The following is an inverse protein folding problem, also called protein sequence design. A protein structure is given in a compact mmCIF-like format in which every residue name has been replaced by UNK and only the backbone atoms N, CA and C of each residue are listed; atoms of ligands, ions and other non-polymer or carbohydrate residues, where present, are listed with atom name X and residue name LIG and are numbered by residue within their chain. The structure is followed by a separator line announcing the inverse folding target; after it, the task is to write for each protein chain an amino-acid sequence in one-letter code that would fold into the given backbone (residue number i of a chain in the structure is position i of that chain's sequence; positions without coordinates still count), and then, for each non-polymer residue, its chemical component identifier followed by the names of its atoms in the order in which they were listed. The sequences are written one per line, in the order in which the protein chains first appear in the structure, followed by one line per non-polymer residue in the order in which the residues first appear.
data_IF_916077988318
#
_entry.id   IF_916077988318
#
_cell.length_a   1.000
_cell.length_b   1.000
_cell.length_c   1.000
_cell.angle_alpha   90.00
_cell.angle_beta   90.00
_cell.angle_gamma   90.00
#
_symmetry.space_group_name_H-M   'P 1'
#
loop_
_entity.id
_entity.type
_entity.pdbx_description
1 polymer ?
2 polymer ?
3 non-polymer ?
4 water ?
#
# COMPACT_ATOMS: atom_id res chain seq x y z
N UNK A 28 2.04 -9.55 -34.55
CA UNK A 28 0.99 -8.98 -33.68
C UNK A 28 1.51 -7.69 -33.07
N UNK A 29 0.60 -6.84 -32.58
CA UNK A 29 1.05 -5.62 -31.85
C UNK A 29 1.69 -6.17 -30.60
N UNK A 30 2.91 -5.76 -30.22
CA UNK A 30 3.54 -6.36 -29.11
C UNK A 30 2.94 -5.88 -27.79
N UNK A 31 3.14 -6.71 -26.79
CA UNK A 31 2.80 -6.41 -25.41
C UNK A 31 3.52 -5.17 -24.94
N UNK A 32 2.85 -4.39 -24.11
CA UNK A 32 3.53 -3.32 -23.40
C UNK A 32 4.57 -3.89 -22.45
N UNK A 33 5.65 -3.13 -22.27
CA UNK A 33 6.75 -3.62 -21.44
C UNK A 33 6.35 -3.69 -19.98
N UNK A 34 5.32 -2.94 -19.59
CA UNK A 34 4.73 -3.03 -18.25
C UNK A 34 4.51 -4.46 -17.77
N UNK A 35 4.20 -5.40 -18.68
CA UNK A 35 3.95 -6.78 -18.25
C UNK A 35 5.15 -7.34 -17.50
N UNK A 36 6.33 -6.80 -17.79
CA UNK A 36 7.49 -6.98 -16.94
C UNK A 36 7.36 -5.93 -15.83
N UNK A 37 7.35 -6.40 -14.61
CA UNK A 37 7.23 -5.58 -13.41
C UNK A 37 5.89 -4.85 -13.34
N UNK A 38 4.76 -5.57 -13.36
CA UNK A 38 3.47 -4.89 -13.35
C UNK A 38 3.33 -3.85 -12.25
N UNK A 39 3.93 -4.11 -11.07
CA UNK A 39 3.69 -3.19 -9.95
C UNK A 39 4.27 -1.81 -10.22
N UNK A 40 5.29 -1.71 -11.08
CA UNK A 40 5.88 -0.40 -11.37
C UNK A 40 5.00 0.41 -12.28
N UNK A 41 3.89 -0.17 -12.71
CA UNK A 41 2.87 0.64 -13.35
C UNK A 41 1.61 0.72 -12.55
N UNK A 42 1.28 -0.30 -11.79
CA UNK A 42 -0.05 -0.24 -11.23
C UNK A 42 -0.05 0.43 -9.88
N UNK A 43 1.05 0.30 -9.15
CA UNK A 43 1.09 0.52 -7.71
C UNK A 43 2.15 1.52 -7.26
N UNK A 44 3.38 1.41 -7.76
CA UNK A 44 4.44 2.39 -7.45
C UNK A 44 5.08 2.91 -8.74
N UNK A 45 4.33 3.62 -9.57
CA UNK A 45 4.91 4.16 -10.82
C UNK A 45 5.98 5.21 -10.59
N UNK A 46 6.99 5.20 -11.46
CA UNK A 46 8.13 6.09 -11.42
C UNK A 46 8.38 6.65 -12.82
N UNK A 47 9.34 7.56 -12.94
CA UNK A 47 9.54 8.26 -14.21
C UNK A 47 10.06 7.34 -15.31
N UNK A 48 10.84 6.32 -14.98
CA UNK A 48 11.32 5.42 -16.02
C UNK A 48 10.16 4.64 -16.63
N UNK A 49 9.17 4.26 -15.81
CA UNK A 49 7.99 3.59 -16.33
C UNK A 49 7.21 4.49 -17.29
N UNK A 50 7.03 5.76 -16.92
CA UNK A 50 6.32 6.69 -17.77
C UNK A 50 7.06 6.88 -19.09
N UNK A 51 8.38 6.99 -19.02
CA UNK A 51 9.21 7.07 -20.22
C UNK A 51 8.96 5.88 -21.14
N UNK A 52 8.85 4.69 -20.54
CA UNK A 52 8.58 3.50 -21.35
C UNK A 52 7.21 3.57 -21.98
N UNK A 53 6.24 4.15 -21.28
CA UNK A 53 4.89 4.27 -21.87
C UNK A 53 4.99 5.19 -23.08
N UNK A 54 5.75 6.27 -22.98
CA UNK A 54 5.84 7.20 -24.12
C UNK A 54 6.38 6.53 -25.36
N UNK A 55 7.22 5.50 -25.20
CA UNK A 55 7.79 4.77 -26.33
C UNK A 55 6.97 3.54 -26.70
N UNK A 56 5.84 3.31 -26.00
CA UNK A 56 5.09 2.06 -26.12
C UNK A 56 4.31 2.00 -27.44
N UNK A 57 4.44 0.92 -28.22
CA UNK A 57 3.69 0.86 -29.49
C UNK A 57 2.17 0.79 -29.31
N UNK A 58 1.66 0.25 -28.19
CA UNK A 58 0.22 0.19 -28.02
C UNK A 58 -0.31 1.31 -27.12
N UNK A 59 0.40 2.43 -27.02
CA UNK A 59 0.03 3.50 -26.08
C UNK A 59 -1.40 3.99 -26.25
N UNK A 60 -1.87 4.21 -27.49
CA UNK A 60 -3.20 4.82 -27.66
C UNK A 60 -4.33 3.79 -27.56
N UNK A 61 -4.03 2.54 -27.89
CA UNK A 61 -4.88 1.42 -27.49
C UNK A 61 -5.01 1.35 -25.97
N UNK A 62 -3.90 1.55 -25.26
CA UNK A 62 -3.92 1.52 -23.81
C UNK A 62 -4.75 2.68 -23.27
N UNK A 63 -4.68 3.85 -23.92
CA UNK A 63 -5.50 4.99 -23.48
C UNK A 63 -6.99 4.68 -23.62
N UNK A 64 -7.38 4.11 -24.76
CA UNK A 64 -8.77 3.69 -24.91
C UNK A 64 -9.18 2.71 -23.82
N UNK A 65 -8.37 1.68 -23.64
CA UNK A 65 -8.69 0.65 -22.65
C UNK A 65 -8.79 1.21 -21.24
N UNK A 66 -8.02 2.26 -20.93
CA UNK A 66 -8.14 2.89 -19.60
C UNK A 66 -9.52 3.51 -19.42
N UNK A 67 -10.01 4.14 -20.49
CA UNK A 67 -11.35 4.70 -20.36
C UNK A 67 -12.41 3.61 -20.24
N UNK A 68 -12.22 2.47 -20.94
CA UNK A 68 -13.23 1.40 -20.96
C UNK A 68 -13.13 0.47 -19.77
N UNK A 69 -12.05 0.53 -19.00
CA UNK A 69 -11.86 -0.37 -17.85
C UNK A 69 -12.56 0.16 -16.61
N UNK A 70 -13.20 -0.73 -15.86
CA UNK A 70 -13.77 -0.35 -14.57
C UNK A 70 -12.67 0.07 -13.59
N UNK A 71 -12.71 1.33 -13.15
CA UNK A 71 -11.82 1.77 -12.08
C UNK A 71 -10.34 1.72 -12.41
N UNK A 72 -9.98 2.08 -13.62
CA UNK A 72 -8.57 2.18 -13.99
C UNK A 72 -7.83 3.17 -13.09
N UNK A 73 -6.62 2.77 -12.65
CA UNK A 73 -5.85 3.51 -11.66
C UNK A 73 -4.37 3.38 -11.95
N UNK A 74 -3.57 4.36 -11.56
CA UNK A 74 -2.15 4.16 -11.78
C UNK A 74 -1.73 4.55 -13.19
N UNK A 75 -0.57 4.07 -13.64
CA UNK A 75 0.05 4.53 -14.89
C UNK A 75 -0.47 3.75 -16.10
N UNK A 76 -1.29 4.43 -16.93
CA UNK A 76 -1.75 3.92 -18.22
C UNK A 76 -1.37 4.93 -19.30
N UNK A 77 -0.75 4.45 -20.38
CA UNK A 77 -0.52 5.30 -21.54
C UNK A 77 0.28 6.56 -21.18
N UNK A 78 1.16 6.48 -20.19
CA UNK A 78 1.97 7.63 -19.81
C UNK A 78 1.31 8.60 -18.86
N UNK A 79 0.10 8.32 -18.43
CA UNK A 79 -0.68 9.19 -17.55
C UNK A 79 -0.94 8.41 -16.26
N UNK A 80 -0.54 8.96 -15.11
CA UNK A 80 -0.93 8.37 -13.84
C UNK A 80 -2.35 8.84 -13.55
N UNK A 81 -3.29 7.91 -13.55
CA UNK A 81 -4.72 8.20 -13.37
C UNK A 81 -5.01 8.30 -11.88
N UNK A 82 -5.42 9.46 -11.39
CA UNK A 82 -5.78 9.60 -9.97
C UNK A 82 -6.98 8.75 -9.59
N UNK A 83 -7.03 8.41 -8.32
CA UNK A 83 -8.05 7.48 -7.87
C UNK A 83 -9.41 8.15 -7.75
N UNK A 84 -9.46 9.47 -7.61
CA UNK A 84 -10.77 10.07 -7.43
C UNK A 84 -10.75 11.57 -7.76
N UNK A 85 -11.93 12.15 -7.74
CA UNK A 85 -12.05 13.56 -7.93
C UNK A 85 -12.04 14.05 -9.37
N UNK A 86 -11.95 15.36 -9.43
CA UNK A 86 -11.89 16.08 -10.71
C UNK A 86 -10.56 15.77 -11.41
N UNK A 87 -9.48 15.47 -10.68
CA UNK A 87 -8.24 15.08 -11.34
C UNK A 87 -8.42 13.78 -12.11
N UNK A 88 -9.19 12.85 -11.55
CA UNK A 88 -9.45 11.60 -12.25
C UNK A 88 -10.33 11.88 -13.48
N UNK A 89 -11.34 12.73 -13.32
CA UNK A 89 -12.16 13.14 -14.46
C UNK A 89 -11.30 13.74 -15.59
N UNK A 90 -10.37 14.63 -15.25
CA UNK A 90 -9.51 15.21 -16.28
C UNK A 90 -8.67 14.14 -16.97
N UNK A 91 -8.01 13.27 -16.19
CA UNK A 91 -7.12 12.28 -16.79
C UNK A 91 -7.88 11.37 -17.73
N UNK A 92 -9.06 10.90 -17.32
CA UNK A 92 -9.85 10.05 -18.20
C UNK A 92 -10.36 10.82 -19.43
N UNK A 93 -10.69 12.09 -19.28
CA UNK A 93 -11.08 12.90 -20.44
C UNK A 93 -9.94 13.05 -21.43
N UNK A 94 -8.73 13.31 -20.91
CA UNK A 94 -7.57 13.45 -21.77
C UNK A 94 -7.28 12.15 -22.50
N UNK A 95 -7.38 11.02 -21.79
CA UNK A 95 -7.06 9.75 -22.42
C UNK A 95 -8.10 9.39 -23.48
N UNK A 96 -9.38 9.65 -23.20
CA UNK A 96 -10.42 9.47 -24.22
C UNK A 96 -10.14 10.31 -25.47
N UNK A 97 -9.73 11.58 -25.30
CA UNK A 97 -9.54 12.42 -26.47
C UNK A 97 -8.29 12.01 -27.26
N UNK A 98 -7.21 11.65 -26.56
CA UNK A 98 -6.00 11.20 -27.26
C UNK A 98 -6.21 9.84 -27.93
N UNK A 99 -6.98 8.96 -27.28
CA UNK A 99 -7.29 7.68 -27.89
C UNK A 99 -8.01 7.88 -29.22
N UNK A 100 -9.09 8.67 -29.19
CA UNK A 100 -9.85 8.93 -30.41
C UNK A 100 -8.96 9.58 -31.44
N UNK A 101 -8.18 10.55 -31.01
CA UNK A 101 -7.31 11.30 -31.94
C UNK A 101 -6.30 10.38 -32.60
N UNK A 102 -5.90 9.31 -31.96
CA UNK A 102 -4.91 8.45 -32.58
C UNK A 102 -5.53 7.19 -33.18
N UNK A 103 -6.84 7.18 -33.43
CA UNK A 103 -7.47 6.07 -34.12
C UNK A 103 -7.95 4.96 -33.21
N UNK A 104 -8.13 5.26 -31.92
CA UNK A 104 -8.62 4.28 -30.95
C UNK A 104 -9.82 4.85 -30.20
N UNK A 105 -10.89 5.22 -30.90
CA UNK A 105 -12.03 5.80 -30.22
C UNK A 105 -12.62 4.84 -29.20
N UNK A 106 -13.01 5.40 -28.06
CA UNK A 106 -13.70 4.64 -27.03
C UNK A 106 -15.04 4.15 -27.56
N UNK A 107 -15.37 2.89 -27.28
CA UNK A 107 -16.70 2.36 -27.58
C UNK A 107 -17.59 2.73 -26.40
N UNK A 108 -18.55 3.61 -26.62
CA UNK A 108 -19.30 4.10 -25.47
C UNK A 108 -20.16 3.00 -24.85
N UNK A 109 -20.63 2.04 -25.65
CA UNK A 109 -21.39 0.93 -25.07
C UNK A 109 -20.58 0.14 -24.04
N UNK A 110 -19.28 0.41 -23.90
CA UNK A 110 -18.41 -0.37 -23.02
C UNK A 110 -17.84 0.46 -21.87
N UNK A 111 -18.29 1.70 -21.69
CA UNK A 111 -17.84 2.50 -20.55
C UNK A 111 -18.79 2.32 -19.38
N UNK B 16 0.19 -24.75 -26.00
CA UNK B 16 -0.84 -23.82 -25.55
C UNK B 16 -0.80 -23.71 -24.03
N UNK B 17 -0.71 -22.47 -23.54
CA UNK B 17 -0.81 -22.18 -22.11
C UNK B 17 -2.28 -22.12 -21.73
N UNK B 18 -2.64 -23.03 -20.83
CA UNK B 18 -4.02 -23.15 -20.34
C UNK B 18 -4.40 -21.89 -19.56
N UNK B 19 -5.67 -21.54 -19.59
CA UNK B 19 -6.15 -20.40 -18.81
C UNK B 19 -5.80 -20.59 -17.33
N UNK B 20 -5.92 -21.80 -16.81
CA UNK B 20 -5.60 -21.98 -15.39
C UNK B 20 -4.16 -21.58 -15.10
N UNK B 21 -3.24 -21.97 -15.98
CA UNK B 21 -1.81 -21.66 -15.79
C UNK B 21 -1.52 -20.16 -16.02
N UNK B 22 -2.17 -19.54 -17.01
CA UNK B 22 -2.01 -18.11 -17.18
C UNK B 22 -2.52 -17.35 -15.95
N UNK B 23 -3.68 -17.75 -15.42
CA UNK B 23 -4.21 -17.07 -14.24
C UNK B 23 -3.28 -17.25 -13.04
N UNK B 24 -2.69 -18.44 -12.90
CA UNK B 24 -1.75 -18.65 -11.80
C UNK B 24 -0.56 -17.69 -11.91
N UNK B 25 -0.02 -17.51 -13.12
CA UNK B 25 1.10 -16.61 -13.28
C UNK B 25 0.69 -15.17 -12.99
N UNK B 26 -0.50 -14.77 -13.45
CA UNK B 26 -0.98 -13.42 -13.17
C UNK B 26 -1.18 -13.20 -11.67
N UNK B 27 -1.79 -14.17 -10.99
CA UNK B 27 -2.03 -14.02 -9.55
C UNK B 27 -0.72 -13.95 -8.78
N UNK B 28 0.33 -14.62 -9.26
CA UNK B 28 1.63 -14.53 -8.62
C UNK B 28 2.27 -13.14 -8.72
N UNK B 29 1.75 -12.24 -9.58
CA UNK B 29 2.24 -10.87 -9.61
C UNK B 29 1.61 -9.98 -8.53
N UNK B 30 0.66 -10.52 -7.78
CA UNK B 30 -0.02 -9.81 -6.71
C UNK B 30 0.67 -10.10 -5.39
N UNK B 31 0.40 -9.27 -4.39
CA UNK B 31 0.82 -9.59 -3.02
C UNK B 31 0.14 -10.88 -2.55
N UNK B 32 0.76 -11.53 -1.57
CA UNK B 32 0.22 -12.80 -1.06
C UNK B 32 -1.23 -12.66 -0.60
N UNK B 33 -1.53 -11.57 0.12
CA UNK B 33 -2.90 -11.38 0.60
C UNK B 33 -3.86 -11.04 -0.55
N UNK B 34 -3.42 -10.22 -1.52
CA UNK B 34 -4.28 -9.94 -2.66
C UNK B 34 -4.63 -11.22 -3.42
N UNK B 35 -3.61 -12.06 -3.66
CA UNK B 35 -3.86 -13.30 -4.37
C UNK B 35 -4.83 -14.19 -3.60
N UNK B 36 -4.63 -14.34 -2.29
CA UNK B 36 -5.53 -15.16 -1.51
C UNK B 36 -6.95 -14.64 -1.47
N UNK B 37 -7.12 -13.32 -1.32
CA UNK B 37 -8.45 -12.74 -1.34
C UNK B 37 -9.13 -13.03 -2.68
N UNK B 38 -8.40 -12.88 -3.79
CA UNK B 38 -8.98 -13.11 -5.10
C UNK B 38 -9.43 -14.57 -5.25
N UNK B 39 -8.55 -15.49 -4.84
CA UNK B 39 -8.86 -16.90 -5.00
C UNK B 39 -10.07 -17.28 -4.17
N UNK B 40 -10.15 -16.77 -2.93
CA UNK B 40 -11.31 -17.02 -2.10
C UNK B 40 -12.57 -16.42 -2.72
N UNK B 41 -12.47 -15.19 -3.23
CA UNK B 41 -13.66 -14.50 -3.72
C UNK B 41 -14.28 -15.23 -4.89
N UNK B 42 -13.45 -15.78 -5.79
CA UNK B 42 -13.98 -16.39 -6.99
C UNK B 42 -14.01 -17.91 -6.96
N UNK B 43 -13.68 -18.51 -5.82
CA UNK B 43 -13.72 -19.95 -5.67
C UNK B 43 -12.68 -20.70 -6.48
N UNK B 44 -11.51 -20.13 -6.68
CA UNK B 44 -10.40 -20.87 -7.28
C UNK B 44 -9.75 -21.78 -6.25
N UNK B 45 -10.06 -21.56 -4.97
CA UNK B 45 -9.48 -22.33 -3.87
C UNK B 45 -10.04 -23.75 -3.81
N UNK B 46 -11.33 -23.93 -4.08
CA UNK B 46 -11.99 -25.21 -3.85
C UNK B 46 -13.27 -25.30 -4.66
N UNK B 47 -13.61 -24.23 -5.37
CA UNK B 47 -14.84 -24.14 -6.13
C UNK B 47 -15.97 -23.44 -5.41
N UNK B 48 -15.80 -23.07 -4.15
CA UNK B 48 -16.81 -22.34 -3.39
C UNK B 48 -16.38 -20.89 -3.22
N UNK B 49 -17.00 -19.94 -3.92
CA UNK B 49 -16.70 -18.53 -3.71
C UNK B 49 -17.12 -18.08 -2.32
N UNK B 50 -16.42 -17.09 -1.80
CA UNK B 50 -16.70 -16.58 -0.46
C UNK B 50 -17.28 -15.16 -0.52
N UNK B 51 -18.15 -14.86 0.46
CA UNK B 51 -18.56 -13.48 0.63
C UNK B 51 -17.41 -12.67 1.23
N UNK B 52 -17.53 -11.33 1.14
CA UNK B 52 -16.51 -10.47 1.73
C UNK B 52 -16.45 -10.61 3.24
N UNK B 53 -17.58 -10.86 3.89
CA UNK B 53 -17.59 -11.12 5.33
C UNK B 53 -16.75 -12.35 5.66
N UNK B 54 -16.90 -13.43 4.86
CA UNK B 54 -16.13 -14.66 5.07
C UNK B 54 -14.64 -14.42 4.85
N UNK B 55 -14.30 -13.63 3.86
CA UNK B 55 -12.90 -13.33 3.66
C UNK B 55 -12.35 -12.46 4.79
N UNK B 56 -13.17 -11.59 5.41
CA UNK B 56 -12.73 -10.94 6.64
C UNK B 56 -12.55 -11.91 7.80
N UNK B 57 -13.49 -12.86 7.95
CA UNK B 57 -13.34 -14.03 8.82
C UNK B 57 -11.91 -14.57 8.72
N UNK B 58 -11.54 -14.98 7.52
CA UNK B 58 -10.16 -15.27 7.16
C UNK B 58 -9.36 -13.97 7.24
N UNK B 59 -8.05 -14.05 7.42
CA UNK B 59 -7.24 -12.83 7.45
C UNK B 59 -7.59 -11.84 8.57
N UNK B 60 -8.66 -12.08 9.31
CA UNK B 60 -8.86 -11.30 10.53
C UNK B 60 -8.99 -9.80 10.36
N UNK B 61 -9.70 -9.34 9.33
CA UNK B 61 -9.93 -7.92 9.10
C UNK B 61 -11.44 -7.68 8.95
N UNK B 62 -11.83 -6.42 8.93
CA UNK B 62 -13.24 -6.07 8.79
C UNK B 62 -13.70 -6.29 7.37
N UNK B 63 -15.03 -6.38 7.20
CA UNK B 63 -15.58 -6.47 5.85
C UNK B 63 -15.11 -5.31 4.99
N UNK B 64 -14.91 -4.14 5.61
CA UNK B 64 -14.51 -2.96 4.84
C UNK B 64 -13.11 -3.07 4.26
N UNK B 65 -12.18 -3.63 5.02
CA UNK B 65 -10.83 -3.82 4.44
C UNK B 65 -10.90 -4.88 3.35
N UNK B 66 -11.67 -5.97 3.50
CA UNK B 66 -11.76 -6.96 2.43
C UNK B 66 -12.27 -6.27 1.17
N UNK B 67 -13.24 -5.37 1.32
CA UNK B 67 -13.74 -4.62 0.16
C UNK B 67 -12.67 -3.70 -0.43
N UNK B 68 -11.91 -2.99 0.41
CA UNK B 68 -10.87 -2.12 -0.14
C UNK B 68 -9.84 -2.93 -0.92
N UNK B 69 -9.39 -4.04 -0.33
CA UNK B 69 -8.42 -4.92 -0.98
C UNK B 69 -8.98 -5.46 -2.29
N UNK B 70 -10.24 -5.90 -2.30
CA UNK B 70 -10.81 -6.47 -3.52
C UNK B 70 -10.89 -5.42 -4.63
N UNK B 71 -11.40 -4.22 -4.32
CA UNK B 71 -11.54 -3.23 -5.39
C UNK B 71 -10.18 -2.85 -5.98
N UNK B 72 -9.19 -2.69 -5.12
CA UNK B 72 -7.82 -2.24 -5.50
C UNK B 72 -7.10 -3.33 -6.27
N UNK B 73 -7.23 -4.54 -5.80
CA UNK B 73 -6.65 -5.68 -6.49
C UNK B 73 -7.30 -5.88 -7.87
N UNK B 74 -8.62 -5.68 -7.95
CA UNK B 74 -9.29 -5.80 -9.24
C UNK B 74 -8.78 -4.76 -10.23
N UNK B 75 -8.52 -3.54 -9.74
CA UNK B 75 -7.98 -2.55 -10.66
C UNK B 75 -6.52 -2.85 -11.03
N UNK B 76 -5.73 -3.46 -10.13
CA UNK B 76 -4.41 -3.94 -10.53
C UNK B 76 -4.52 -4.98 -11.65
N UNK B 77 -5.49 -5.90 -11.53
CA UNK B 77 -5.62 -6.98 -12.52
C UNK B 77 -6.09 -6.47 -13.88
N UNK B 78 -6.84 -5.37 -13.89
CA UNK B 78 -7.38 -4.83 -15.15
C UNK B 78 -6.34 -4.11 -15.97
N UNK B 79 -5.30 -3.60 -15.32
CA UNK B 79 -4.24 -2.91 -16.02
C UNK B 79 -3.57 -3.84 -17.03
N UNK B 80 -3.21 -3.34 -18.20
CA UNK B 80 -2.70 -4.24 -19.25
C UNK B 80 -1.50 -5.07 -18.85
N UNK B 81 -0.67 -4.58 -17.92
CA UNK B 81 0.44 -5.38 -17.40
C UNK B 81 0.00 -6.75 -16.93
N UNK B 82 -1.23 -6.89 -16.45
CA UNK B 82 -1.74 -8.18 -16.06
C UNK B 82 -2.87 -8.68 -16.94
N UNK B 83 -3.58 -7.79 -17.64
CA UNK B 83 -4.78 -8.22 -18.34
C UNK B 83 -4.57 -8.51 -19.82
N UNK B 84 -3.50 -8.00 -20.42
CA UNK B 84 -3.51 -8.07 -21.89
C UNK B 84 -3.33 -9.50 -22.41
N UNK B 85 -2.59 -10.35 -21.73
CA UNK B 85 -2.56 -11.73 -22.25
C UNK B 85 -3.78 -12.54 -21.79
N UNK B 86 -4.45 -12.15 -20.69
CA UNK B 86 -5.66 -12.88 -20.31
C UNK B 86 -6.82 -12.58 -21.25
N UNK B 87 -6.84 -11.39 -21.86
CA UNK B 87 -8.01 -10.99 -22.65
C UNK B 87 -8.32 -11.98 -23.77
N UNK B 88 -7.30 -12.61 -24.36
CA UNK B 88 -7.52 -13.52 -25.49
C UNK B 88 -8.26 -14.79 -25.11
N UNK B 89 -8.34 -15.13 -23.80
CA UNK B 89 -9.04 -16.32 -23.35
C UNK B 89 -10.53 -16.10 -23.17
N UNK B 90 -10.97 -14.84 -23.15
CA UNK B 90 -12.34 -14.52 -22.72
C UNK B 90 -13.37 -15.25 -23.56
N UNK B 91 -13.22 -15.24 -24.89
CA UNK B 91 -14.30 -15.79 -25.70
C UNK B 91 -14.42 -17.30 -25.51
N UNK B 92 -13.29 -18.01 -25.46
CA UNK B 92 -13.35 -19.44 -25.22
C UNK B 92 -13.85 -19.76 -23.82
N UNK B 93 -13.59 -18.88 -22.87
CA UNK B 93 -13.98 -19.19 -21.50
C UNK B 93 -15.40 -18.77 -21.17
N UNK B 94 -15.94 -17.81 -21.92
CA UNK B 94 -17.27 -17.29 -21.65
C UNK B 94 -18.28 -18.42 -21.88
N UNK B 95 -19.23 -18.56 -20.94
CA UNK B 95 -20.22 -19.61 -21.07
C UNK B 95 -19.77 -20.94 -20.50
N UNK B 96 -18.55 -20.99 -19.95
CA UNK B 96 -17.99 -22.18 -19.32
C UNK B 96 -18.80 -22.60 -18.11
N UNK B 97 -19.08 -21.65 -17.23
CA UNK B 97 -19.55 -21.95 -15.90
C UNK B 97 -18.46 -22.13 -14.88
N UNK B 98 -17.20 -21.96 -15.27
CA UNK B 98 -16.02 -22.18 -14.44
C UNK B 98 -15.71 -21.02 -13.51
N UNK B 99 -14.94 -21.29 -12.45
CA UNK B 99 -14.38 -20.21 -11.62
C UNK B 99 -13.45 -19.28 -12.37
N UNK B 100 -12.69 -19.82 -13.32
CA UNK B 100 -11.80 -18.99 -14.12
C UNK B 100 -12.60 -18.00 -14.97
N UNK B 101 -13.70 -18.47 -15.60
CA UNK B 101 -14.57 -17.56 -16.34
C UNK B 101 -15.12 -16.50 -15.41
N UNK B 102 -15.39 -16.88 -14.17
CA UNK B 102 -15.99 -15.91 -13.23
C UNK B 102 -14.97 -14.82 -12.93
N UNK B 103 -13.74 -15.20 -12.68
CA UNK B 103 -12.72 -14.19 -12.46
C UNK B 103 -12.47 -13.35 -13.70
N UNK B 104 -12.40 -13.99 -14.86
CA UNK B 104 -12.18 -13.24 -16.10
C UNK B 104 -13.28 -12.22 -16.31
N UNK B 105 -14.54 -12.63 -16.12
CA UNK B 105 -15.66 -11.72 -16.32
C UNK B 105 -15.65 -10.59 -15.32
N UNK B 106 -15.18 -10.86 -14.08
CA UNK B 106 -15.05 -9.76 -13.12
C UNK B 106 -13.95 -8.78 -13.53
N UNK B 107 -12.85 -9.31 -14.08
CA UNK B 107 -11.79 -8.43 -14.58
C UNK B 107 -12.28 -7.59 -15.76
N UNK B 108 -12.83 -8.23 -16.78
CA UNK B 108 -13.12 -7.57 -18.05
C UNK B 108 -14.53 -7.01 -18.16
N UNK B 109 -15.40 -7.32 -17.22
CA UNK B 109 -16.77 -6.88 -17.29
C UNK B 109 -17.57 -7.75 -18.24
N UNK B 110 -18.89 -7.53 -18.22
CA UNK B 110 -19.80 -8.38 -18.96
C UNK B 110 -20.03 -7.91 -20.39
N UNK B 111 -19.42 -6.81 -20.83
CA UNK B 111 -19.56 -6.42 -22.23
C UNK B 111 -18.31 -6.68 -23.06
N UNK B 112 -17.23 -7.12 -22.44
CA UNK B 112 -15.97 -7.33 -23.16
C UNK B 112 -16.10 -8.37 -24.29
N UNK C 29 11.64 4.44 35.59
CA UNK C 29 10.88 4.05 34.41
C UNK C 29 10.88 5.17 33.34
N UNK C 30 12.07 5.67 32.99
CA UNK C 30 12.14 6.92 32.22
C UNK C 30 11.93 6.70 30.73
N UNK C 31 11.35 7.72 30.10
CA UNK C 31 11.35 7.78 28.64
C UNK C 31 12.78 7.61 28.11
N UNK C 32 12.92 6.88 27.01
CA UNK C 32 14.21 6.78 26.37
C UNK C 32 14.71 8.13 25.87
N UNK C 33 16.03 8.30 25.90
CA UNK C 33 16.60 9.61 25.56
C UNK C 33 16.47 9.96 24.09
N UNK C 34 16.29 8.98 23.20
CA UNK C 34 16.03 9.25 21.79
C UNK C 34 14.98 10.36 21.57
N UNK C 35 14.07 10.56 22.54
CA UNK C 35 13.04 11.61 22.37
C UNK C 35 13.66 12.99 22.13
N UNK C 36 14.88 13.22 22.59
CA UNK C 36 15.62 14.39 22.15
C UNK C 36 16.12 14.12 20.74
N UNK C 37 15.79 14.99 19.80
CA UNK C 37 16.43 14.84 18.49
C UNK C 37 16.12 13.47 17.86
N UNK C 38 14.83 13.14 17.64
CA UNK C 38 14.48 11.81 17.10
C UNK C 38 15.19 11.41 15.81
N UNK C 39 15.46 12.33 14.90
CA UNK C 39 15.93 11.94 13.58
C UNK C 39 17.25 11.22 13.66
N UNK C 40 18.07 11.57 14.66
CA UNK C 40 19.40 10.93 14.85
C UNK C 40 19.22 9.40 14.93
N UNK C 41 18.11 8.95 15.52
CA UNK C 41 17.82 7.53 15.67
C UNK C 41 17.04 6.94 14.50
N UNK C 42 16.21 7.73 13.81
CA UNK C 42 15.31 7.15 12.81
C UNK C 42 15.93 7.13 11.43
N UNK C 43 16.82 8.06 11.16
CA UNK C 43 17.23 8.41 9.82
C UNK C 43 18.72 8.30 9.60
N UNK C 44 19.53 8.81 10.53
CA UNK C 44 21.00 8.78 10.44
C UNK C 44 21.57 8.24 11.73
N UNK C 45 21.36 6.96 12.04
CA UNK C 45 21.93 6.42 13.29
C UNK C 45 23.45 6.41 13.22
N UNK C 46 24.07 6.71 14.36
CA UNK C 46 25.51 6.82 14.47
C UNK C 46 25.95 6.11 15.74
N UNK C 47 27.27 6.01 15.96
CA UNK C 47 27.70 5.32 17.17
C UNK C 47 27.37 6.09 18.44
N UNK C 48 27.17 7.40 18.39
CA UNK C 48 26.85 8.13 19.62
C UNK C 48 25.44 7.77 20.11
N UNK C 49 24.47 7.76 19.20
CA UNK C 49 23.12 7.32 19.56
C UNK C 49 23.14 5.85 19.93
N UNK C 50 23.95 5.06 19.23
CA UNK C 50 24.10 3.64 19.56
C UNK C 50 24.65 3.49 20.98
N UNK C 51 25.64 4.32 21.32
CA UNK C 51 26.14 4.35 22.69
C UNK C 51 25.02 4.60 23.68
N UNK C 52 24.16 5.59 23.38
CA UNK C 52 23.09 5.92 24.31
C UNK C 52 22.08 4.78 24.44
N UNK C 53 21.80 4.12 23.33
CA UNK C 53 20.89 2.96 23.41
C UNK C 53 21.52 1.93 24.36
N UNK C 54 22.83 1.70 24.24
CA UNK C 54 23.46 0.69 25.07
C UNK C 54 23.29 0.97 26.56
N UNK C 55 23.21 2.25 26.93
CA UNK C 55 23.04 2.66 28.32
C UNK C 55 21.58 2.86 28.69
N UNK C 56 20.67 2.63 27.74
CA UNK C 56 19.26 2.98 27.94
C UNK C 56 18.58 1.97 28.86
N UNK C 57 17.86 2.44 29.90
CA UNK C 57 17.23 1.49 30.83
C UNK C 57 16.12 0.67 30.23
N UNK C 58 15.40 1.17 29.23
CA UNK C 58 14.33 0.38 28.63
C UNK C 58 14.79 -0.35 27.38
N UNK C 59 16.08 -0.64 27.27
CA UNK C 59 16.64 -1.19 26.04
C UNK C 59 15.95 -2.49 25.60
N UNK C 60 15.70 -3.40 26.54
CA UNK C 60 15.17 -4.70 26.13
C UNK C 60 13.66 -4.64 25.91
N UNK C 61 12.97 -3.77 26.63
CA UNK C 61 11.59 -3.43 26.25
C UNK C 61 11.54 -2.86 24.84
N UNK C 62 12.49 -2.00 24.50
CA UNK C 62 12.48 -1.40 23.17
C UNK C 62 12.82 -2.44 22.10
N UNK C 63 13.65 -3.44 22.42
CA UNK C 63 13.91 -4.54 21.49
C UNK C 63 12.65 -5.34 21.22
N UNK C 64 11.88 -5.64 22.27
CA UNK C 64 10.61 -6.33 22.05
C UNK C 64 9.71 -5.49 21.15
N UNK C 65 9.56 -4.21 21.48
CA UNK C 65 8.69 -3.33 20.71
C UNK C 65 9.11 -3.25 19.24
N UNK C 66 10.41 -3.31 18.98
CA UNK C 66 10.87 -3.30 17.59
C UNK C 66 10.36 -4.53 16.85
N UNK C 67 10.42 -5.70 17.50
CA UNK C 67 9.90 -6.90 16.82
C UNK C 67 8.37 -6.86 16.69
N UNK C 68 7.67 -6.28 17.66
CA UNK C 68 6.21 -6.26 17.62
C UNK C 68 5.64 -5.12 16.79
N UNK C 69 6.49 -4.22 16.31
CA UNK C 69 6.08 -3.04 15.58
C UNK C 69 5.78 -3.36 14.13
N UNK C 70 4.78 -2.67 13.57
CA UNK C 70 4.62 -2.67 12.14
C UNK C 70 5.83 -1.97 11.54
N UNK C 71 6.65 -2.70 10.79
CA UNK C 71 7.67 -2.06 9.96
C UNK C 71 8.69 -1.21 10.68
N UNK C 72 9.16 -1.67 11.83
CA UNK C 72 10.23 -0.98 12.55
C UNK C 72 11.45 -0.80 11.66
N UNK C 73 12.04 0.39 11.73
CA UNK C 73 13.12 0.75 10.85
C UNK C 73 14.04 1.66 11.65
N UNK C 74 15.33 1.68 11.30
CA UNK C 74 16.21 2.59 12.03
C UNK C 74 16.77 2.00 13.32
N UNK C 75 17.23 2.87 14.21
CA UNK C 75 18.00 2.46 15.39
C UNK C 75 17.10 2.15 16.58
N UNK C 76 16.90 0.86 16.86
CA UNK C 76 16.15 0.43 18.05
C UNK C 76 17.04 -0.42 18.93
N UNK C 77 17.10 -0.08 20.21
CA UNK C 77 17.80 -0.89 21.21
C UNK C 77 19.26 -1.11 20.84
N UNK C 78 19.88 -0.14 20.16
CA UNK C 78 21.26 -0.27 19.79
C UNK C 78 21.50 -1.06 18.52
N UNK C 79 20.44 -1.52 17.87
CA UNK C 79 20.54 -2.30 16.64
C UNK C 79 19.90 -1.48 15.54
N UNK C 80 20.66 -1.21 14.48
CA UNK C 80 20.12 -0.52 13.31
C UNK C 80 19.41 -1.53 12.43
N UNK C 81 18.10 -1.36 12.29
CA UNK C 81 17.24 -2.26 11.53
C UNK C 81 17.20 -1.75 10.08
N UNK C 82 17.80 -2.49 9.13
CA UNK C 82 17.66 -2.16 7.71
C UNK C 82 16.21 -2.32 7.25
N UNK C 83 15.87 -1.69 6.12
CA UNK C 83 14.47 -1.65 5.65
C UNK C 83 13.94 -3.03 5.21
N UNK C 84 14.80 -3.87 4.61
CA UNK C 84 14.38 -5.13 4.03
C UNK C 84 15.62 -5.99 3.80
N UNK C 85 15.41 -7.14 3.15
CA UNK C 85 16.46 -8.11 2.89
C UNK C 85 16.63 -8.92 4.14
N UNK C 86 17.62 -9.82 4.07
CA UNK C 86 18.01 -10.70 5.20
C UNK C 86 18.71 -9.86 6.27
N UNK C 87 19.36 -8.75 5.90
CA UNK C 87 20.00 -7.95 6.94
C UNK C 87 18.94 -7.49 7.94
N UNK C 88 17.74 -7.18 7.43
CA UNK C 88 16.61 -6.84 8.29
C UNK C 88 16.17 -8.03 9.14
N UNK C 89 16.06 -9.21 8.52
CA UNK C 89 15.74 -10.43 9.26
C UNK C 89 16.76 -10.69 10.36
N UNK C 90 18.05 -10.50 10.06
CA UNK C 90 19.07 -10.69 11.09
C UNK C 90 18.84 -9.74 12.24
N UNK C 91 18.64 -8.45 11.93
CA UNK C 91 18.48 -7.46 12.99
C UNK C 91 17.28 -7.78 13.88
N UNK C 92 16.14 -8.13 13.25
CA UNK C 92 14.93 -8.46 14.00
C UNK C 92 15.09 -9.76 14.81
N UNK C 93 15.79 -10.75 14.26
CA UNK C 93 16.06 -11.95 15.05
C UNK C 93 16.93 -11.64 16.25
N UNK C 94 17.94 -10.80 16.06
CA UNK C 94 18.82 -10.39 17.16
C UNK C 94 18.01 -9.67 18.23
N UNK C 95 17.08 -8.82 17.81
CA UNK C 95 16.27 -8.09 18.78
C UNK C 95 15.33 -9.02 19.53
N UNK C 96 14.72 -9.99 18.82
CA UNK C 96 13.87 -10.96 19.50
C UNK C 96 14.66 -11.71 20.56
N UNK C 97 15.89 -12.12 20.22
CA UNK C 97 16.70 -12.93 21.12
C UNK C 97 17.13 -12.11 22.34
N UNK C 98 17.47 -10.84 22.12
CA UNK C 98 17.81 -9.98 23.26
C UNK C 98 16.60 -9.76 24.17
N UNK C 99 15.42 -9.54 23.57
CA UNK C 99 14.20 -9.36 24.35
C UNK C 99 13.88 -10.61 25.17
N UNK C 100 13.90 -11.78 24.52
CA UNK C 100 13.58 -13.02 25.22
C UNK C 100 14.54 -13.23 26.37
N UNK C 101 15.84 -13.09 26.13
CA UNK C 101 16.81 -13.44 27.18
C UNK C 101 16.75 -12.47 28.36
N UNK C 102 16.21 -11.27 28.16
CA UNK C 102 16.18 -10.28 29.20
C UNK C 102 14.78 -10.11 29.80
N UNK C 103 13.92 -11.09 29.59
CA UNK C 103 12.66 -11.15 30.30
C UNK C 103 11.51 -10.40 29.66
N UNK C 104 11.61 -10.06 28.37
CA UNK C 104 10.57 -9.30 27.65
C UNK C 104 10.17 -10.07 26.40
N UNK C 105 9.59 -11.27 26.55
CA UNK C 105 9.30 -12.10 25.39
C UNK C 105 8.39 -11.40 24.39
N UNK C 106 8.68 -11.62 23.11
CA UNK C 106 7.81 -11.10 22.06
C UNK C 106 6.48 -11.83 22.14
N UNK C 107 5.40 -11.06 22.11
CA UNK C 107 4.07 -11.70 22.06
C UNK C 107 3.74 -11.93 20.58
N UNK C 108 3.61 -13.18 20.15
CA UNK C 108 3.28 -13.50 18.73
C UNK C 108 1.85 -13.09 18.41
N UNK C 109 0.96 -13.05 19.41
CA UNK C 109 -0.40 -12.49 19.35
C UNK C 109 -0.27 -11.15 18.63
N UNK C 110 0.58 -10.23 19.15
CA UNK C 110 0.90 -8.92 18.53
C UNK C 110 2.20 -9.01 17.72
N UNK D 17 -3.28 15.67 30.16
CA UNK D 17 -3.20 16.45 28.92
C UNK D 17 -4.54 16.28 28.20
N UNK D 18 -4.43 15.93 26.92
CA UNK D 18 -5.44 15.56 25.96
C UNK D 18 -4.63 15.02 24.81
N UNK D 19 -5.20 14.04 24.11
CA UNK D 19 -4.45 13.43 23.03
C UNK D 19 -4.05 14.46 21.96
N UNK D 20 -4.97 15.37 21.61
CA UNK D 20 -4.70 16.31 20.53
C UNK D 20 -3.47 17.16 20.79
N UNK D 21 -3.28 17.61 22.04
CA UNK D 21 -2.13 18.45 22.33
C UNK D 21 -0.83 17.66 22.24
N UNK D 22 -0.84 16.43 22.75
CA UNK D 22 0.35 15.58 22.62
C UNK D 22 0.66 15.26 21.17
N UNK D 23 -0.37 14.93 20.39
CA UNK D 23 -0.18 14.64 18.98
C UNK D 23 0.40 15.85 18.25
N UNK D 24 -0.07 17.05 18.56
CA UNK D 24 0.48 18.22 17.88
C UNK D 24 1.92 18.48 18.27
N UNK D 25 2.30 18.30 19.55
CA UNK D 25 3.72 18.36 19.91
C UNK D 25 4.53 17.38 19.07
N UNK D 26 4.06 16.13 18.97
CA UNK D 26 4.82 15.11 18.26
C UNK D 26 4.92 15.47 16.77
N UNK D 27 3.80 15.85 16.16
CA UNK D 27 3.82 16.21 14.74
C UNK D 27 4.66 17.45 14.48
N UNK D 28 4.68 18.40 15.42
CA UNK D 28 5.51 19.58 15.32
C UNK D 28 7.00 19.25 15.43
N UNK D 29 7.36 18.04 15.87
CA UNK D 29 8.74 17.62 15.70
C UNK D 29 9.05 17.08 14.30
N UNK D 30 8.06 17.02 13.41
CA UNK D 30 8.30 16.59 12.04
C UNK D 30 8.55 17.81 11.15
N UNK D 31 9.12 17.56 9.97
CA UNK D 31 9.17 18.62 8.97
C UNK D 31 7.74 19.03 8.61
N UNK D 32 7.61 20.26 8.08
CA UNK D 32 6.29 20.76 7.70
C UNK D 32 5.57 19.83 6.74
N UNK D 33 6.28 19.30 5.74
CA UNK D 33 5.61 18.41 4.78
C UNK D 33 5.25 17.07 5.41
N UNK D 34 6.15 16.48 6.20
CA UNK D 34 5.84 15.20 6.83
C UNK D 34 4.58 15.32 7.70
N UNK D 35 4.52 16.38 8.51
CA UNK D 35 3.37 16.62 9.37
C UNK D 35 2.12 16.85 8.56
N UNK D 36 2.22 17.68 7.51
CA UNK D 36 1.05 17.96 6.70
C UNK D 36 0.52 16.72 6.02
N UNK D 37 1.42 15.87 5.50
CA UNK D 37 0.97 14.63 4.88
C UNK D 37 0.21 13.78 5.90
N UNK D 38 0.75 13.66 7.11
CA UNK D 38 0.07 12.88 8.15
C UNK D 38 -1.31 13.45 8.47
N UNK D 39 -1.39 14.77 8.67
CA UNK D 39 -2.66 15.41 9.04
C UNK D 39 -3.71 15.27 7.95
N UNK D 40 -3.33 15.52 6.69
CA UNK D 40 -4.26 15.35 5.59
C UNK D 40 -4.67 13.90 5.43
N UNK D 41 -3.72 12.97 5.54
CA UNK D 41 -4.01 11.57 5.29
C UNK D 41 -5.04 11.05 6.28
N UNK D 42 -4.92 11.45 7.54
CA UNK D 42 -5.86 10.93 8.54
C UNK D 42 -6.96 11.93 8.86
N UNK D 43 -7.02 13.06 8.16
CA UNK D 43 -8.09 14.02 8.40
C UNK D 43 -8.02 14.69 9.75
N UNK D 44 -6.82 14.96 10.26
CA UNK D 44 -6.70 15.75 11.48
C UNK D 44 -6.97 17.21 11.22
N UNK D 45 -7.02 17.64 9.96
CA UNK D 45 -7.29 19.03 9.61
C UNK D 45 -8.77 19.38 9.78
N UNK D 46 -9.68 18.45 9.46
CA UNK D 46 -11.10 18.76 9.41
C UNK D 46 -11.96 17.52 9.58
N UNK D 47 -11.33 16.35 9.71
CA UNK D 47 -12.06 15.11 9.90
C UNK D 47 -12.30 14.29 8.63
N UNK D 48 -11.94 14.82 7.47
CA UNK D 48 -12.08 14.11 6.20
C UNK D 48 -10.70 13.70 5.73
N UNK D 49 -10.37 12.42 5.73
CA UNK D 49 -9.08 11.99 5.17
C UNK D 49 -9.01 12.25 3.67
N UNK D 50 -7.79 12.46 3.19
CA UNK D 50 -7.49 12.71 1.79
C UNK D 50 -6.80 11.51 1.18
N UNK D 51 -7.00 11.33 -0.11
CA UNK D 51 -6.21 10.34 -0.84
C UNK D 51 -4.76 10.79 -1.00
N UNK D 52 -3.88 9.83 -1.31
CA UNK D 52 -2.50 10.20 -1.60
C UNK D 52 -2.41 11.10 -2.83
N UNK D 53 -3.31 10.89 -3.82
CA UNK D 53 -3.36 11.76 -4.99
C UNK D 53 -3.64 13.21 -4.61
N UNK D 54 -4.62 13.42 -3.73
CA UNK D 54 -4.99 14.76 -3.30
C UNK D 54 -3.86 15.42 -2.51
N UNK D 55 -3.17 14.65 -1.65
CA UNK D 55 -2.03 15.20 -0.92
C UNK D 55 -0.89 15.51 -1.89
N UNK D 56 -0.73 14.67 -2.93
CA UNK D 56 0.24 15.00 -3.96
C UNK D 56 -0.06 16.32 -4.63
N UNK D 57 -1.34 16.58 -4.90
CA UNK D 57 -1.72 17.85 -5.50
C UNK D 57 -1.41 19.02 -4.56
N UNK D 58 -1.69 18.84 -3.27
CA UNK D 58 -1.40 19.87 -2.28
C UNK D 58 0.09 20.20 -2.26
N UNK D 59 0.93 19.17 -2.18
CA UNK D 59 2.35 19.40 -2.07
C UNK D 59 3.07 19.46 -3.42
N UNK D 60 2.36 19.37 -4.53
CA UNK D 60 2.97 19.59 -5.85
C UNK D 60 4.00 18.53 -6.18
N UNK D 61 3.74 17.28 -5.76
CA UNK D 61 4.54 16.13 -6.08
C UNK D 61 3.62 14.98 -6.52
N UNK D 62 4.24 13.91 -6.97
CA UNK D 62 3.47 12.78 -7.47
C UNK D 62 2.82 12.00 -6.33
N UNK D 63 1.79 11.20 -6.66
CA UNK D 63 1.22 10.31 -5.66
C UNK D 63 2.29 9.38 -5.09
N UNK D 64 3.22 8.95 -5.94
CA UNK D 64 4.25 8.02 -5.48
C UNK D 64 5.20 8.69 -4.48
N UNK D 65 5.52 9.96 -4.71
CA UNK D 65 6.38 10.63 -3.75
C UNK D 65 5.68 10.77 -2.40
N UNK D 66 4.38 11.02 -2.42
CA UNK D 66 3.57 11.06 -1.21
C UNK D 66 3.56 9.70 -0.54
N UNK D 67 3.44 8.62 -1.31
CA UNK D 67 3.45 7.30 -0.70
C UNK D 67 4.77 7.05 0.03
N UNK D 68 5.90 7.43 -0.60
CA UNK D 68 7.19 7.28 0.04
C UNK D 68 7.27 8.12 1.32
N UNK D 69 6.81 9.37 1.26
CA UNK D 69 6.86 10.24 2.44
C UNK D 69 5.98 9.68 3.55
N UNK D 70 4.78 9.20 3.20
CA UNK D 70 3.89 8.64 4.20
C UNK D 70 4.54 7.44 4.88
N UNK D 71 5.19 6.56 4.11
CA UNK D 71 5.79 5.38 4.71
C UNK D 71 6.93 5.76 5.65
N UNK D 72 7.83 6.63 5.18
CA UNK D 72 8.95 7.03 6.03
C UNK D 72 8.46 7.71 7.30
N UNK D 73 7.47 8.60 7.16
CA UNK D 73 6.95 9.33 8.32
C UNK D 73 6.27 8.40 9.30
N UNK D 74 5.51 7.41 8.82
CA UNK D 74 4.88 6.47 9.74
C UNK D 74 5.95 5.70 10.52
N UNK D 75 7.05 5.35 9.86
CA UNK D 75 8.11 4.66 10.57
C UNK D 75 8.80 5.55 11.58
N UNK D 76 8.93 6.84 11.27
CA UNK D 76 9.39 7.80 12.27
C UNK D 76 8.45 7.87 13.46
N UNK D 77 7.14 7.89 13.19
CA UNK D 77 6.19 8.01 14.30
C UNK D 77 6.18 6.75 15.16
N UNK D 78 6.49 5.59 14.56
CA UNK D 78 6.49 4.34 15.33
C UNK D 78 7.73 4.20 16.21
N UNK D 79 8.83 4.85 15.82
CA UNK D 79 10.03 4.80 16.64
C UNK D 79 9.75 5.39 18.02
N UNK D 80 10.29 4.80 19.10
CA UNK D 80 9.97 5.30 20.44
C UNK D 80 10.30 6.76 20.66
N UNK D 81 11.29 7.29 19.94
CA UNK D 81 11.61 8.72 20.00
C UNK D 81 10.39 9.62 19.78
N UNK D 82 9.39 9.14 19.04
CA UNK D 82 8.14 9.87 18.88
C UNK D 82 6.93 9.14 19.43
N UNK D 83 6.99 7.80 19.58
CA UNK D 83 5.81 7.04 19.93
C UNK D 83 5.68 6.76 21.42
N UNK D 84 6.77 6.84 22.19
CA UNK D 84 6.62 6.34 23.55
C UNK D 84 5.70 7.24 24.36
N UNK D 85 5.64 8.53 24.02
CA UNK D 85 4.71 9.44 24.68
C UNK D 85 3.29 9.30 24.15
N UNK D 86 3.10 8.71 22.97
CA UNK D 86 1.77 8.46 22.44
C UNK D 86 1.14 7.16 22.90
N UNK D 87 1.96 6.13 23.19
CA UNK D 87 1.40 4.79 23.42
C UNK D 87 0.41 4.76 24.57
N UNK D 88 0.58 5.65 25.56
CA UNK D 88 -0.31 5.66 26.72
C UNK D 88 -1.71 6.13 26.39
N UNK D 89 -1.93 6.77 25.24
CA UNK D 89 -3.26 7.22 24.86
C UNK D 89 -4.07 6.15 24.13
N UNK D 90 -3.42 5.06 23.73
CA UNK D 90 -4.06 4.08 22.86
C UNK D 90 -5.30 3.49 23.50
N UNK D 91 -5.18 3.05 24.75
CA UNK D 91 -6.30 2.32 25.36
C UNK D 91 -7.47 3.26 25.65
N UNK D 92 -7.19 4.50 26.05
CA UNK D 92 -8.25 5.47 26.23
C UNK D 92 -8.86 5.93 24.92
N UNK D 93 -8.09 5.92 23.84
CA UNK D 93 -8.57 6.43 22.58
C UNK D 93 -9.23 5.38 21.70
N UNK D 94 -9.06 4.08 21.99
CA UNK D 94 -9.54 3.06 21.08
C UNK D 94 -11.07 3.02 20.92
N UNK D 95 -11.82 3.48 21.92
CA UNK D 95 -13.25 3.54 21.65
C UNK D 95 -13.73 4.74 20.82
N UNK D 96 -12.81 5.58 20.32
CA UNK D 96 -13.09 6.86 19.68
C UNK D 96 -13.88 6.91 18.37
N UNK D 97 -13.28 6.38 17.30
CA UNK D 97 -13.69 6.68 15.94
C UNK D 97 -13.05 7.94 15.38
N UNK D 98 -12.23 8.66 16.16
CA UNK D 98 -11.69 9.95 15.78
C UNK D 98 -10.59 9.78 14.74
N UNK D 99 -10.26 10.85 14.01
CA UNK D 99 -9.06 10.82 13.18
C UNK D 99 -7.81 10.59 14.01
N UNK D 100 -7.80 11.11 15.23
CA UNK D 100 -6.69 10.86 16.14
C UNK D 100 -6.56 9.38 16.49
N UNK D 101 -7.67 8.71 16.81
CA UNK D 101 -7.63 7.27 17.08
C UNK D 101 -7.18 6.47 15.86
N UNK D 102 -7.68 6.81 14.68
CA UNK D 102 -7.27 6.06 13.47
C UNK D 102 -5.76 6.25 13.27
N UNK D 103 -5.25 7.44 13.49
CA UNK D 103 -3.81 7.65 13.42
C UNK D 103 -3.06 6.81 14.46
N UNK D 104 -3.54 6.80 15.71
CA UNK D 104 -2.88 5.99 16.73
C UNK D 104 -2.86 4.51 16.33
N UNK D 105 -4.01 4.01 15.85
CA UNK D 105 -4.07 2.60 15.44
C UNK D 105 -3.16 2.35 14.25
N UNK D 106 -3.03 3.32 13.35
CA UNK D 106 -2.11 3.13 12.22
C UNK D 106 -0.67 3.06 12.71
N UNK D 107 -0.33 3.86 13.73
CA UNK D 107 1.02 3.83 14.28
C UNK D 107 1.30 2.47 14.94
N UNK D 108 0.43 2.06 15.86
CA UNK D 108 0.70 0.90 16.70
C UNK D 108 0.12 -0.41 16.16
N UNK D 109 -0.65 -0.37 15.08
CA UNK D 109 -1.25 -1.56 14.52
C UNK D 109 -2.45 -2.00 15.33
N UNK D 110 -3.20 -2.94 14.78
CA UNK D 110 -4.36 -3.41 15.55
C UNK D 110 -4.05 -4.74 16.23
X LIG E 1 1.87 -0.73 -20.53
X LIG E 1 2.21 0.42 -22.96
X LIG E 1 2.38 1.93 -20.70
X LIG E 1 -0.06 0.86 -21.60
X LIG E 1 1.24 2.49 -22.64
X LIG E 1 0.77 0.93 -19.40
X LIG E 1 0.58 -1.11 -22.44
X LIG E 1 3.80 0.22 -21.28
X LIG F 1 15.37 5.04 22.38
X LIG F 1 16.25 3.60 24.41
X LIG F 1 17.54 3.41 22.03
X LIG F 1 15.03 2.33 22.30
X LIG F 1 16.94 1.66 23.40
X LIG F 1 15.82 3.64 20.61
X LIG F 1 14.06 3.82 23.74
X LIG F 1 17.41 5.23 23.43
#
# INVERSE_FOLDING_TARGET
MRYAFAAEATTCNAFWRNVDMTVTALYEVPLGVCTQDPDRWTTTPDDEAKTLCRACPRRWLCARDAVESAGAEGLWAGVVIPESGRARAFALGQLRSLAERNGYPVRDHRVSAQSA
MAHHHHHHVAVDAVSFTLLQDQLQSVLDTLSEREAGVVRLRFGLTDGQPRTLDEIGQVYGVTRERIRQIESKTMSKLRHPSRSQVLRDYLDGSSGSGTPEERLLRAIFGEKA
MRYAFAAEATTCNAFWRNVDMTVTALYEVPLGVCTQDPDRWTTTPDDEAKTLCRACPRRWLCARDAVESAGAEGLWAGVVIPESGRARAFALGQLRSLAERNGYPVRDHRVSAQSA
MAHHHHHHVAVDAVSFTLLQDQLQSVLDTLSEREAGVVRLRFGLTDGQPRTLDEIGQVYGVTRERIRQIESKTMSKLRHPSRSQVLRDYLDGSSGSGTPEERLLRAIFGEKA
SF4 FE1 FE2 FE3 FE4 S1 S2 S3 S4
SF4 FE1 FE2 FE3 FE4 S1 S2 S3 S4
#
